data_IF_977078045521
#
_entry.id   IF_977078045521
#
_cell.length_a   1.000
_cell.length_b   1.000
_cell.length_c   1.000
_cell.angle_alpha   90.00
_cell.angle_beta   90.00
_cell.angle_gamma   90.00
#
_symmetry.space_group_name_H-M   'P 1'
#
loop_
_entity.id
_entity.type
_entity.pdbx_description
1 polymer ?
#
# COMPACT_ATOMS: atom_id res chain seq x y z
N UNK A 1 66.37 5.10 -8.73
CA UNK A 1 65.53 6.65 -8.11
C UNK A 1 64.00 6.15 -8.64
N UNK A 2 63.19 6.59 -7.73
CA UNK A 2 61.99 5.69 -7.58
C UNK A 2 60.88 6.86 -8.79
N UNK A 3 59.84 6.64 -9.18
CA UNK A 3 58.23 6.57 -8.46
C UNK A 3 57.42 5.76 -9.22
N UNK A 4 56.54 4.85 -8.37
CA UNK A 4 55.61 3.79 -9.05
C UNK A 4 54.69 4.43 -7.71
N UNK A 5 54.33 5.49 -8.43
CA UNK A 5 52.89 5.96 -7.09
C UNK A 5 52.17 7.29 -7.58
N UNK A 6 51.44 6.65 -8.77
CA UNK A 6 50.52 7.34 -9.51
C UNK A 6 48.79 6.87 -9.96
N UNK A 7 48.73 5.33 -9.46
CA UNK A 7 47.58 4.86 -10.27
C UNK A 7 46.79 4.74 -8.90
N UNK A 8 47.17 4.34 -7.83
CA UNK A 8 45.99 4.01 -6.22
C UNK A 8 45.34 5.52 -5.52
N UNK A 9 45.67 6.69 -6.44
CA UNK A 9 44.96 8.07 -5.73
C UNK A 9 43.73 8.02 -6.90
N UNK A 10 43.61 7.65 -7.94
CA UNK A 10 42.31 8.11 -9.12
C UNK A 10 40.99 6.72 -8.45
N UNK A 11 41.89 5.84 -8.48
CA UNK A 11 40.97 4.55 -8.06
C UNK A 11 39.84 5.26 -6.28
N UNK A 12 40.79 5.72 -5.43
CA UNK A 12 40.14 5.29 -4.28
C UNK A 12 39.33 7.14 -4.51
N UNK A 13 39.12 7.78 -5.25
CA UNK A 13 38.31 9.48 -5.43
C UNK A 13 37.51 8.60 -6.26
N UNK A 14 36.94 7.68 -7.18
CA UNK A 14 36.20 7.35 -8.08
C UNK A 14 35.04 6.42 -7.07
N UNK A 15 35.76 5.64 -6.21
CA UNK A 15 34.81 4.50 -5.34
C UNK A 15 34.12 5.67 -4.20
N UNK A 16 34.79 6.52 -3.72
CA UNK A 16 33.45 7.66 -3.11
C UNK A 16 32.88 8.62 -3.70
N UNK A 17 33.09 8.62 -4.81
CA UNK A 17 31.81 9.37 -5.45
C UNK A 17 30.73 8.58 -6.14
N UNK A 18 30.87 6.80 -5.86
CA UNK A 18 29.94 6.36 -6.22
C UNK A 18 28.87 5.95 -5.42
N UNK A 19 29.79 5.92 -4.34
CA UNK A 19 29.45 5.36 -2.91
C UNK A 19 28.08 6.58 -2.28
N UNK A 20 28.89 7.60 -2.46
CA UNK A 20 28.06 9.02 -2.33
C UNK A 20 26.68 8.88 -3.14
N UNK A 21 26.76 8.85 -4.82
CA UNK A 21 25.80 9.46 -5.80
C UNK A 21 24.58 7.65 -5.30
N UNK A 22 24.83 6.39 -4.60
CA UNK A 22 24.03 6.10 -4.59
C UNK A 22 23.59 5.87 -3.44
N UNK A 23 23.89 6.23 -2.03
CA UNK A 23 23.12 7.13 -1.18
C UNK A 23 22.19 7.89 -0.99
N UNK A 24 23.05 9.18 -2.28
CA UNK A 24 21.70 10.32 -2.27
C UNK A 24 20.56 9.71 -3.25
N UNK A 25 20.26 8.67 -4.12
CA UNK A 25 20.08 8.19 -4.87
C UNK A 25 18.67 7.15 -3.99
N UNK A 26 19.05 6.57 -3.02
CA UNK A 26 18.51 5.89 -1.79
C UNK A 26 17.36 6.90 -1.23
N UNK A 27 18.41 7.86 -0.62
CA UNK A 27 17.62 8.83 -0.37
C UNK A 27 16.41 9.58 -0.89
N UNK A 28 16.50 9.67 -2.09
CA UNK A 28 15.62 10.26 -2.74
C UNK A 28 14.29 9.28 -3.05
N UNK A 29 14.42 7.51 -3.01
CA UNK A 29 13.70 6.98 -2.98
C UNK A 29 13.05 6.80 -2.03
N UNK A 30 13.52 6.97 -0.74
CA UNK A 30 12.61 6.80 0.52
C UNK A 30 11.50 8.37 0.48
N UNK A 31 12.21 9.28 0.28
CA UNK A 31 11.65 10.45 0.45
C UNK A 31 10.54 10.25 -0.63
N UNK A 32 10.18 9.76 -1.56
CA UNK A 32 9.01 9.54 -2.47
C UNK A 32 8.44 8.37 -2.35
N UNK A 33 8.46 7.11 -1.87
CA UNK A 33 8.03 6.26 -1.34
C UNK A 33 7.39 6.87 0.16
N UNK A 34 8.20 7.64 1.04
CA UNK A 34 7.20 8.49 2.37
C UNK A 34 5.91 9.06 0.86
N UNK A 35 5.95 10.32 0.03
CA UNK A 35 5.16 10.85 -0.57
C UNK A 35 3.93 9.53 -1.02
N UNK A 36 4.43 8.59 -1.68
CA UNK A 36 2.90 8.29 -1.94
C UNK A 36 2.40 7.51 -1.46
N UNK A 37 3.13 6.80 -0.12
CA UNK A 37 2.44 6.32 1.47
C UNK A 37 1.57 7.38 1.77
N UNK A 38 2.07 8.39 2.10
CA UNK A 38 1.14 9.45 3.03
C UNK A 38 -0.19 9.89 2.07
N UNK A 39 0.01 10.09 0.19
CA UNK A 39 -1.10 10.38 -0.36
C UNK A 39 -2.17 8.83 -0.37
N UNK A 40 -1.39 7.36 -0.03
CA UNK A 40 -2.55 6.77 -0.60
C UNK A 40 -3.24 6.94 1.13
N UNK A 41 -2.56 6.99 2.52
CA UNK A 41 -3.13 7.35 3.50
C UNK A 41 -4.09 7.96 3.77
N UNK A 42 -4.33 9.39 2.77
CA UNK A 42 -5.01 10.64 3.05
C UNK A 42 -6.26 9.77 1.76
N UNK A 43 -6.20 9.28 1.08
CA UNK A 43 -6.99 8.64 0.72
C UNK A 43 -8.10 7.67 1.01
N UNK A 44 -7.32 7.18 1.60
CA UNK A 44 -7.96 5.69 2.33
C UNK A 44 -8.76 6.54 3.83
N UNK A 45 -8.04 7.90 4.38
CA UNK A 45 -8.88 8.56 5.11
C UNK A 45 -10.27 9.31 4.85
N UNK A 46 -9.58 9.74 3.67
CA UNK A 46 -11.11 10.22 2.78
C UNK A 46 -12.14 9.18 1.90
N UNK A 47 -11.68 7.77 2.44
CA UNK A 47 -12.81 6.80 2.08
C UNK A 47 -13.11 6.89 0.17
N UNK A 48 -12.13 6.99 -0.33
CA UNK A 48 -11.88 6.44 -1.61
C UNK A 48 -12.08 5.63 -1.76
N UNK A 49 -11.40 4.08 -1.01
CA UNK A 49 -11.87 2.68 -1.65
C UNK A 49 -13.01 2.15 -1.93
N UNK A 50 -14.52 2.89 -1.20
CA UNK A 50 -15.55 2.93 -1.14
C UNK A 50 -15.86 2.78 -2.57
N UNK A 51 -15.87 3.16 -3.65
CA UNK A 51 -16.32 3.24 -4.92
C UNK A 51 -15.80 1.79 -5.60
N UNK A 52 -17.01 1.30 -5.72
CA UNK A 52 -16.96 -0.18 -6.22
C UNK A 52 -16.03 -0.57 -7.89
N UNK A 53 -16.39 0.82 -8.76
CA UNK A 53 -15.43 1.20 -10.02
C UNK A 53 -13.67 0.59 -10.21
N UNK A 54 -13.52 1.53 -8.76
CA UNK A 54 -12.12 1.98 -8.70
C UNK A 54 -11.25 0.55 -9.31
N UNK A 55 -9.99 1.05 -9.87
CA UNK A 55 -8.99 0.76 -10.50
C UNK A 55 -8.05 1.25 -10.69
N UNK A 56 -6.77 1.17 -11.32
CA UNK A 56 -5.16 1.25 -10.62
C UNK A 56 -5.19 2.80 -11.42
N UNK A 57 -5.96 3.01 -12.98
CA UNK A 57 -6.03 4.20 -13.57
C UNK A 57 -6.81 4.83 -12.93
N UNK A 58 -8.03 5.31 -12.13
CA UNK A 58 -8.70 5.82 -11.12
C UNK A 58 -7.69 6.75 -10.07
N UNK A 59 -7.21 5.16 -9.61
CA UNK A 59 -6.65 5.50 -8.15
C UNK A 59 -5.43 6.59 -9.02
N UNK A 60 -4.80 6.14 -10.34
CA UNK A 60 -3.14 6.98 -10.63
C UNK A 60 -4.02 8.21 -10.54
N UNK A 61 -5.18 8.66 -10.77
CA UNK A 61 -5.51 9.97 -11.61
C UNK A 61 -5.97 10.90 -10.22
N UNK A 62 -6.53 10.21 -8.91
CA UNK A 62 -6.94 10.74 -7.82
C UNK A 62 -5.56 11.23 -7.46
N UNK A 63 -4.88 10.30 -6.91
CA UNK A 63 -3.65 10.87 -6.61
C UNK A 63 -2.71 11.61 -6.76
N UNK A 64 -2.36 11.67 -8.16
CA UNK A 64 -1.74 12.18 -9.24
C UNK A 64 -0.16 11.98 -8.95
N UNK A 65 -0.47 10.56 -9.30
CA UNK A 65 0.93 9.54 -9.44
C UNK A 65 0.80 8.75 -10.04
N UNK A 66 1.72 8.57 -10.77
CA UNK A 66 1.77 7.45 -12.61
C UNK A 66 1.48 6.01 -11.70
N UNK A 67 0.95 5.03 -13.13
CA UNK A 67 0.22 3.97 -12.43
C UNK A 67 1.54 3.00 -12.54
N UNK A 68 2.89 3.11 -12.94
CA UNK A 68 3.79 2.22 -12.97
C UNK A 68 4.71 2.79 -11.34
N UNK A 69 4.11 3.95 -11.17
CA UNK A 69 5.18 3.79 -10.02
C UNK A 69 4.41 3.72 -9.05
N UNK A 70 2.57 3.96 -9.01
CA UNK A 70 2.19 3.17 -7.50
C UNK A 70 2.65 1.67 -7.59
N UNK A 71 1.96 1.08 -9.22
CA UNK A 71 2.73 -0.24 -8.95
C UNK A 71 4.04 -0.82 -8.76
N UNK A 72 4.80 -0.19 -8.61
CA UNK A 72 6.05 -0.51 -8.10
C UNK A 72 6.71 -0.02 -6.50
N UNK A 73 5.44 0.89 -5.91
CA UNK A 73 5.44 0.97 -4.41
C UNK A 73 4.76 -0.03 -3.84
N UNK A 74 3.22 -0.08 -4.37
CA UNK A 74 2.59 -1.57 -4.02
C UNK A 74 3.37 -2.87 -3.70
N UNK A 75 4.63 -2.93 -5.22
CA UNK A 75 5.16 -4.84 -5.20
C UNK A 75 6.30 -4.32 -3.98
N UNK A 76 7.26 -3.11 -4.05
CA UNK A 76 8.48 -3.26 -3.26
C UNK A 76 8.08 -2.74 -2.19
N UNK A 77 7.17 -1.86 -1.70
CA UNK A 77 7.34 -1.25 -0.19
C UNK A 77 6.14 -2.17 0.30
N UNK A 78 4.70 -2.51 -0.55
CA UNK A 78 3.85 -3.52 0.48
C UNK A 78 3.90 -4.49 0.08
N UNK A 79 4.88 -5.36 -0.69
CA UNK A 79 4.88 -6.60 -0.96
C UNK A 79 3.65 -7.51 -2.09
N UNK A 80 2.72 -6.41 -2.53
CA UNK A 80 1.25 -6.57 -2.79
C UNK A 80 0.51 -6.04 -4.38
N UNK A 81 -0.11 -6.40 -4.93
CA UNK A 81 -0.77 -5.75 -5.88
C UNK A 81 -1.96 -4.93 -5.65
N UNK A 82 -2.06 -4.31 -6.62
CA UNK A 82 -3.50 -3.01 -6.50
C UNK A 82 -4.67 -4.13 -6.07
N UNK A 83 -4.86 -5.24 -6.30
CA UNK A 83 -6.41 -5.52 -6.28
C UNK A 83 -6.35 -6.22 -4.68
N UNK A 84 -5.36 -7.35 -4.51
CA UNK A 84 -5.44 -7.37 -2.58
C UNK A 84 -4.72 -6.72 -1.69
N UNK A 85 -4.50 -5.40 -2.24
CA UNK A 85 -4.38 -4.28 -1.54
C UNK A 85 -5.50 -3.79 -1.45
N UNK A 86 -6.05 -3.63 -2.48
CA UNK A 86 -7.69 -2.44 -2.16
C UNK A 86 -8.25 -3.83 -1.20
N UNK A 87 -8.42 -4.96 -1.52
CA UNK A 87 -9.18 -5.52 -0.75
C UNK A 87 -8.65 -6.11 0.48
N UNK A 88 -7.40 -5.46 1.13
CA UNK A 88 -7.30 -5.37 2.28
C UNK A 88 -7.58 -4.41 3.02
N UNK A 89 -7.22 -2.76 2.74
CA UNK A 89 -8.00 -1.83 2.70
C UNK A 89 -9.36 -1.66 3.11
N UNK A 90 -10.13 -2.51 2.47
CA UNK A 90 -11.85 -2.48 2.97
C UNK A 90 -12.09 -3.07 3.55
N UNK A 91 -11.52 -4.32 3.63
CA UNK A 91 -11.64 -5.35 4.56
C UNK A 91 -11.00 -4.63 6.45
N UNK A 92 -10.15 -3.67 6.36
CA UNK A 92 -9.62 -3.29 7.56
C UNK A 92 -10.99 -2.40 7.78
N UNK A 93 -11.02 -1.48 6.76
CA UNK A 93 -12.36 -0.89 6.46
C UNK A 93 -14.11 -0.96 7.66
N UNK A 94 -13.96 -2.59 7.13
CA UNK A 94 -15.22 -3.40 7.31
C UNK A 94 -15.39 -4.01 8.42
N UNK A 95 -14.02 -4.54 9.06
CA UNK A 95 -13.80 -5.01 10.76
C UNK A 95 -14.00 -3.33 11.48
N UNK A 96 -13.26 -2.34 11.32
CA UNK A 96 -14.19 -0.94 11.83
C UNK A 96 -15.37 -0.61 11.77
N UNK A 97 -16.08 -0.51 11.01
CA UNK A 97 -17.15 -0.16 10.84
C UNK A 97 -18.35 -1.26 11.52
N UNK A 98 -17.99 -2.63 11.54
CA UNK A 98 -18.83 -3.45 12.72
C UNK A 98 -18.24 -2.93 14.46
N UNK A 99 -17.28 -2.61 14.51
CA UNK A 99 -16.85 -2.29 15.76
C UNK A 99 -17.60 -0.76 15.85
N UNK A 100 -17.10 0.06 14.94
CA UNK A 100 -18.54 1.48 15.56
C UNK A 100 -19.66 1.31 15.17
N UNK A 101 -19.93 0.13 14.51
CA UNK A 101 -21.50 0.21 14.43
C UNK A 101 -22.29 -1.16 14.27
N UNK A 102 -22.23 -1.89 15.75
CA UNK A 102 -22.81 -3.03 16.07
C UNK A 102 -24.31 -3.21 14.90
N UNK A 103 -25.15 -2.20 15.15
CA UNK A 103 -26.56 -2.49 14.33
C UNK A 103 -26.30 -2.72 13.12
N UNK A 104 -25.21 -2.39 12.21
CA UNK A 104 -25.31 -2.40 10.65
C UNK A 104 -25.20 -3.92 10.14
N UNK A 105 -25.65 -4.17 9.16
CA UNK A 105 -25.72 -5.57 8.48
C UNK A 105 -24.37 -5.41 7.96
N UNK A 106 -24.04 -7.05 7.69
CA UNK A 106 -22.92 -7.34 6.97
C UNK A 106 -23.35 -7.00 5.37
N UNK A 107 -24.09 -6.54 5.06
CA UNK A 107 -25.04 -5.87 3.52
C UNK A 107 -24.46 -5.18 3.07
N UNK A 108 -24.98 -3.82 4.60
CA UNK A 108 -24.63 -2.66 4.95
C UNK A 108 -22.88 -2.27 4.75
N UNK A 109 -22.67 -3.01 5.78
CA UNK A 109 -21.18 -3.11 5.50
C UNK A 109 -20.24 -2.93 4.52
N UNK A 110 -21.16 -4.00 3.66
CA UNK A 110 -19.83 -4.33 2.58
C UNK A 110 -20.54 -3.39 1.21
N UNK A 111 -21.67 -2.88 1.53
CA UNK A 111 -21.74 -2.15 0.20
C UNK A 111 -21.19 -0.83 1.46
N UNK A 112 -21.25 -0.40 2.23
CA UNK A 112 -20.37 0.89 2.15
C UNK A 112 -18.74 0.84 2.76
N UNK A 113 -17.80 -0.20 2.29
CA UNK A 113 -16.82 -0.58 2.29
C UNK A 113 -16.29 -0.99 0.64
N UNK A 114 -17.64 -0.80 0.24
CA UNK A 114 -16.56 -1.09 -1.94
C UNK A 114 -16.45 -2.25 -2.40
N UNK A 115 -17.22 -3.42 -1.49
CA UNK A 115 -17.12 -4.68 -1.87
C UNK A 115 -18.22 -4.55 -2.82
N UNK A 116 -17.83 -5.39 -3.87
CA UNK A 116 -18.75 -5.79 -4.99
C UNK A 116 -20.00 -6.89 -4.95
N UNK A 117 -19.85 -7.88 -3.66
CA UNK A 117 -20.56 -8.64 -3.53
C UNK A 117 -19.99 -8.78 -1.99
N UNK A 118 -21.65 -9.43 -1.20
CA UNK A 118 -21.53 -10.32 0.44
C UNK A 118 -20.24 -11.14 0.51
N UNK A 119 -20.16 -12.20 -0.84
CA UNK A 119 -19.23 -13.29 -1.08
C UNK A 119 -18.42 -12.65 -0.71
N UNK A 120 -17.49 -11.83 -1.65
CA UNK A 120 -16.13 -11.38 -1.50
C UNK A 120 -15.83 -11.23 0.01
N UNK A 121 -16.47 -10.01 1.00
CA UNK A 121 -16.50 -9.85 1.85
C UNK A 121 -16.26 -11.33 2.99
N UNK A 122 -17.18 -12.30 2.85
CA UNK A 122 -17.37 -13.61 3.49
C UNK A 122 -16.36 -14.64 3.31
N UNK A 123 -15.35 -14.40 2.21
CA UNK A 123 -14.56 -15.17 1.77
C UNK A 123 -13.26 -13.77 2.38
N UNK A 124 -13.06 -13.17 1.97
CA UNK A 124 -11.86 -12.49 3.19
C UNK A 124 -12.42 -12.71 4.90
N UNK A 125 -13.32 -13.00 5.14
CA UNK A 125 -13.59 -13.20 6.50
C UNK A 125 -13.02 -14.72 6.91
N UNK A 126 -13.04 -15.57 5.81
CA UNK A 126 -12.66 -16.67 6.41
C UNK A 126 -10.89 -17.05 6.09
N UNK A 127 -10.83 -16.17 5.00
CA UNK A 127 -9.24 -16.67 4.61
C UNK A 127 -8.39 -15.37 5.87
N UNK A 128 -8.70 -14.77 6.20
CA UNK A 128 -7.84 -13.88 6.90
C UNK A 128 -8.13 -13.42 8.52
N UNK A 129 -9.46 -14.48 8.99
CA UNK A 129 -10.06 -14.14 10.31
C UNK A 129 -10.30 -16.21 10.42
N UNK A 130 -10.45 -16.91 9.72
CA UNK A 130 -11.28 -18.23 9.97
C UNK A 130 -12.07 -18.98 10.14
N UNK A 131 -13.33 -17.13 10.33
CA UNK A 131 -14.59 -17.67 10.35
C UNK A 131 -15.67 -16.63 9.17
N UNK A 132 -16.81 -16.97 9.67
CA UNK A 132 -18.07 -15.34 8.70
C UNK A 132 -18.20 -14.44 9.65
N UNK A 133 -18.02 -13.40 8.67
CA UNK A 133 -18.10 -11.97 9.35
C UNK A 133 -19.22 -12.37 10.67
N UNK A 134 -20.14 -12.86 10.40
CA UNK A 134 -21.01 -12.77 12.11
C UNK A 134 -20.67 -13.58 13.02
N UNK A 135 -19.69 -14.69 13.16
CA UNK A 135 -19.08 -15.30 13.96
C UNK A 135 -17.41 -14.20 14.14
N UNK A 136 -17.32 -13.67 13.37
CA UNK A 136 -16.13 -12.64 13.52
C UNK A 136 -16.76 -11.54 14.64
N UNK A 137 -18.22 -10.40 14.70
CA UNK A 137 -18.66 -10.06 15.39
C UNK A 137 -18.94 -10.53 16.59
N UNK A 138 -19.43 -11.49 16.76
CA UNK A 138 -19.55 -12.32 18.10
C UNK A 138 -18.73 -12.59 19.10
N UNK A 139 -17.40 -12.43 18.68
CA UNK A 139 -16.03 -12.47 19.19
C UNK A 139 -15.80 -11.26 19.95
N UNK A 140 -15.62 -10.11 18.87
CA UNK A 140 -15.01 -8.59 18.66
C UNK A 140 -16.12 -7.47 19.15
N UNK A 141 -17.21 -7.73 18.90
CA UNK A 141 -17.99 -6.91 19.28
C UNK A 141 -19.04 -7.29 20.77
#
# INVERSE_FOLDING_TARGET
>A
MECVEDNACLELQDEELDDKKETLQSLRSERRQKIVREKLDEWCAAKGYRDTSLNMITLSRSLNISRYELSRYLSSCLNTTFRPWLAEVRFEAAKKMMLDNPDFGNDIISAECGFSSRTHLYRMFKEKEGCSPTAWREKNC
#
